data_IF_347760453256
#
_entry.id   IF_347760453256
#
_cell.length_a   1.000
_cell.length_b   1.000
_cell.length_c   1.000
_cell.angle_alpha   90.00
_cell.angle_beta   90.00
_cell.angle_gamma   90.00
#
_symmetry.space_group_name_H-M   'P 1'
#
loop_
_entity.id
_entity.type
_entity.pdbx_description
1 polymer ?
#
# COMPACT_ATOMS: atom_id res chain seq x y z
N UNK A 1 51.97 24.39 0.52
CA UNK A 1 51.78 23.38 2.33
C UNK A 1 50.19 24.17 2.80
N UNK A 2 49.16 23.36 2.27
CA UNK A 2 47.79 23.83 2.91
C UNK A 2 47.23 22.76 3.55
N UNK A 3 47.08 21.97 3.81
CA UNK A 3 46.46 20.63 3.83
C UNK A 3 44.85 21.10 4.74
N UNK A 4 43.93 21.00 3.64
CA UNK A 4 42.33 20.89 3.83
C UNK A 4 42.26 19.28 4.54
N UNK A 5 42.58 19.55 5.84
CA UNK A 5 41.65 17.76 6.52
C UNK A 5 40.41 17.95 6.30
N UNK A 6 39.98 16.90 5.63
CA UNK A 6 38.05 16.62 5.26
C UNK A 6 38.02 16.32 6.47
N UNK A 7 36.44 16.52 7.11
CA UNK A 7 35.77 15.96 8.41
C UNK A 7 35.74 14.87 8.11
N UNK A 8 36.06 13.81 8.77
CA UNK A 8 35.63 12.23 8.51
C UNK A 8 34.56 12.28 10.20
N UNK A 9 33.22 11.84 9.71
CA UNK A 9 32.11 11.78 10.95
C UNK A 9 30.87 11.54 10.24
N UNK A 10 30.30 11.75 9.13
CA UNK A 10 28.66 12.54 9.07
C UNK A 10 28.28 10.73 8.74
N UNK A 11 27.62 10.26 10.17
CA UNK A 11 27.11 9.15 10.02
C UNK A 11 25.70 8.80 9.13
N UNK A 12 25.64 7.95 7.48
CA UNK A 12 24.85 8.34 6.80
C UNK A 12 23.73 8.27 7.21
N UNK A 13 22.53 9.16 6.83
CA UNK A 13 20.90 9.07 7.48
C UNK A 13 20.99 7.10 6.82
N UNK A 14 20.51 6.65 8.11
CA UNK A 14 19.60 5.58 8.38
C UNK A 14 18.37 5.48 7.01
N UNK A 15 18.38 5.02 5.87
CA UNK A 15 17.10 5.01 5.20
C UNK A 15 15.99 4.72 5.95
N UNK A 16 14.72 5.75 5.83
CA UNK A 16 13.79 5.24 6.45
C UNK A 16 13.29 3.94 6.18
N UNK A 17 12.37 3.16 7.26
CA UNK A 17 12.34 1.56 7.01
C UNK A 17 11.25 1.55 6.19
N UNK A 18 11.32 0.66 5.87
CA UNK A 18 10.21 0.21 4.87
C UNK A 18 9.70 -1.06 5.36
N UNK A 19 8.51 -1.31 5.34
CA UNK A 19 7.67 -2.42 5.54
C UNK A 19 8.23 -3.76 4.85
N UNK A 20 8.40 -3.29 3.30
CA UNK A 20 8.84 -3.96 2.14
C UNK A 20 9.74 -3.36 1.73
N UNK A 21 11.52 -3.36 1.64
CA UNK A 21 12.72 -2.67 1.31
C UNK A 21 13.02 -2.95 0.05
N UNK A 22 12.09 -4.21 -0.25
CA UNK A 22 12.51 -4.51 -2.19
C UNK A 22 11.38 -4.15 -2.86
N UNK A 23 10.67 -3.33 -2.46
CA UNK A 23 9.29 -2.70 -3.06
C UNK A 23 9.40 -0.94 -3.16
N UNK A 24 8.93 -0.44 -4.42
CA UNK A 24 8.54 0.68 -4.35
C UNK A 24 7.88 1.26 -3.57
N UNK A 25 7.84 2.44 -2.85
CA UNK A 25 7.21 3.44 -1.97
C UNK A 25 6.12 3.42 -2.62
N UNK A 26 4.86 3.27 -1.99
CA UNK A 26 3.27 4.02 -2.53
C UNK A 26 3.57 5.22 -2.44
N UNK A 27 3.06 5.83 -3.72
CA UNK A 27 3.04 6.96 -4.12
C UNK A 27 1.76 7.53 -3.11
N UNK A 28 1.56 8.74 -2.42
CA UNK A 28 0.69 9.46 -1.46
C UNK A 28 -0.41 9.62 -2.64
N UNK A 29 -0.37 9.69 -3.44
CA UNK A 29 -2.22 9.44 -4.47
C UNK A 29 -2.72 8.40 -4.60
N UNK A 30 -1.77 7.31 -4.72
CA UNK A 30 -2.17 6.21 -4.38
C UNK A 30 -2.57 5.09 -2.91
N UNK A 31 -2.02 5.88 -2.26
CA UNK A 31 -2.78 5.23 -0.66
C UNK A 31 -4.30 6.79 -0.54
N UNK A 32 -3.95 7.46 -0.89
CA UNK A 32 -5.30 8.40 -0.64
C UNK A 32 -6.40 7.68 -1.36
N UNK A 33 -5.94 7.16 -3.13
CA UNK A 33 -7.25 6.78 -3.43
C UNK A 33 -7.46 5.26 -2.98
N UNK A 34 -6.90 4.67 -2.89
CA UNK A 34 -6.97 3.15 -2.13
C UNK A 34 -7.98 3.61 -0.90
N UNK A 35 -7.65 4.47 -0.02
CA UNK A 35 -8.44 4.80 0.98
C UNK A 35 -9.99 4.78 0.94
N UNK A 36 -9.83 6.06 -0.43
CA UNK A 36 -11.04 6.43 -0.76
C UNK A 36 -11.68 5.35 -1.34
N UNK A 37 -11.41 4.66 -2.08
CA UNK A 37 -12.20 3.28 -2.50
C UNK A 37 -12.34 2.19 -1.39
N UNK A 38 -11.51 2.12 -0.52
CA UNK A 38 -12.00 0.89 0.52
C UNK A 38 -13.10 1.67 1.46
N UNK A 39 -13.38 3.30 2.42
CA UNK A 39 -14.20 3.98 2.83
C UNK A 39 -15.48 3.49 1.82
N UNK A 40 -15.83 3.77 0.61
CA UNK A 40 -16.83 3.79 -0.46
C UNK A 40 -17.31 2.53 -0.60
N UNK A 41 -16.92 1.27 0.24
CA UNK A 41 -17.30 -0.09 0.51
C UNK A 41 -18.04 -0.47 1.27
N UNK A 42 -17.23 0.56 2.62
CA UNK A 42 -18.46 0.32 3.91
C UNK A 42 -19.34 1.05 4.09
N UNK A 43 -20.21 0.11 4.59
CA UNK A 43 -21.82 0.11 4.85
C UNK A 43 -22.07 0.83 6.62
N UNK A 44 -21.98 2.50 6.58
CA UNK A 44 -21.74 2.85 7.54
C UNK A 44 -22.48 3.56 7.90
N UNK A 45 -23.32 3.63 9.45
CA UNK A 45 -24.41 4.94 9.50
C UNK A 45 -23.80 6.53 9.35
N UNK A 46 -24.76 7.04 8.41
CA UNK A 46 -24.48 8.55 8.45
C UNK A 46 -24.87 9.22 9.97
N UNK A 47 -23.93 9.65 10.50
CA UNK A 47 -24.03 10.70 11.42
C UNK A 47 -24.37 12.30 11.15
N UNK A 48 -25.47 13.09 11.75
CA UNK A 48 -26.22 14.05 11.62
C UNK A 48 -25.34 15.06 11.29
N UNK A 49 -24.14 15.19 11.67
CA UNK A 49 -23.55 16.31 11.56
C UNK A 49 -22.62 16.07 10.43
N UNK A 50 -22.72 15.39 9.31
CA UNK A 50 -21.29 14.85 8.45
C UNK A 50 -22.38 15.65 7.17
N UNK A 51 -21.50 16.01 6.49
CA UNK A 51 -22.18 16.77 5.13
C UNK A 51 -22.79 15.54 3.86
N UNK A 52 -22.04 14.37 3.58
CA UNK A 52 -22.52 13.40 2.78
C UNK A 52 -21.88 12.46 3.31
N UNK A 53 -21.99 10.75 2.85
CA UNK A 53 -21.74 9.47 3.31
C UNK A 53 -20.34 9.82 3.05
N UNK A 54 -19.56 9.85 1.94
CA UNK A 54 -18.16 9.92 2.19
C UNK A 54 -17.50 10.43 3.18
N UNK A 55 -18.07 11.84 3.45
CA UNK A 55 -17.38 12.40 5.22
C UNK A 55 -17.74 11.50 5.99
N UNK A 56 -18.58 10.77 6.44
CA UNK A 56 -19.15 9.92 7.18
C UNK A 56 -18.48 8.67 7.10
N UNK A 57 -18.46 8.13 6.32
CA UNK A 57 -17.42 7.31 5.60
C UNK A 57 -15.60 7.27 6.58
N UNK A 58 -15.40 8.57 5.92
CA UNK A 58 -13.58 9.22 6.28
C UNK A 58 -13.70 9.08 7.68
N UNK A 59 -15.00 9.57 8.44
CA UNK A 59 -14.80 9.96 10.11
C UNK A 59 -14.67 8.69 10.52
N UNK A 60 -14.93 7.36 9.99
CA UNK A 60 -15.09 6.37 10.17
C UNK A 60 -14.14 5.21 10.47
N UNK A 61 -13.29 5.71 9.27
CA UNK A 61 -12.29 5.61 8.73
C UNK A 61 -10.83 6.05 9.80
N UNK A 62 -11.30 7.36 9.76
CA UNK A 62 -10.50 8.16 11.10
C UNK A 62 -10.40 7.36 12.44
N UNK A 63 -11.43 7.26 12.86
CA UNK A 63 -12.03 6.78 14.23
C UNK A 63 -11.14 4.89 14.18
N UNK A 64 -11.44 4.87 13.35
CA UNK A 64 -10.85 3.09 13.03
C UNK A 64 -9.08 3.15 13.24
N UNK A 65 -8.22 3.96 12.59
CA UNK A 65 -7.33 4.54 12.50
C UNK A 65 -6.46 4.48 13.98
N UNK A 66 -7.27 5.47 14.79
CA UNK A 66 -6.77 6.21 15.97
C UNK A 66 -6.95 5.08 17.25
N UNK A 67 -8.05 4.34 17.04
CA UNK A 67 -8.23 3.06 17.65
C UNK A 67 -6.83 1.80 17.67
N UNK A 68 -6.85 1.49 16.13
CA UNK A 68 -5.75 0.75 15.66
C UNK A 68 -4.60 1.03 16.12
N UNK A 69 -4.12 2.73 16.16
CA UNK A 69 -2.75 2.78 16.58
C UNK A 69 -2.92 2.73 18.43
N UNK A 70 -3.68 2.62 19.19
CA UNK A 70 -4.03 2.30 19.91
C UNK A 70 -3.56 1.17 20.91
N UNK A 71 -3.62 -0.34 19.97
CA UNK A 71 -3.20 -1.67 19.77
C UNK A 71 -1.65 -1.98 19.85
N UNK A 72 -1.28 -2.95 20.75
CA UNK A 72 -0.02 -3.42 20.19
C UNK A 72 0.49 -4.10 19.14
N UNK A 73 1.87 -4.03 18.57
CA UNK A 73 2.19 -4.05 17.32
C UNK A 73 1.84 -6.52 17.08
N UNK A 74 1.52 -6.65 18.25
CA UNK A 74 1.72 -8.31 18.29
C UNK A 74 0.24 -8.71 18.18
N UNK A 75 -0.74 -7.90 18.32
CA UNK A 75 -2.59 -8.15 18.26
C UNK A 75 -2.95 -8.40 16.60
N UNK A 76 -1.84 -7.87 15.85
CA UNK A 76 -2.14 -7.76 14.38
C UNK A 76 -1.39 -8.40 13.53
N UNK A 77 -1.01 -9.63 13.37
CA UNK A 77 -0.05 -9.61 12.24
C UNK A 77 -0.19 -9.66 11.27
N UNK A 78 0.75 -8.47 10.37
CA UNK A 78 1.14 -8.32 8.77
C UNK A 78 1.35 -9.20 8.32
N UNK A 79 -0.17 -10.12 7.09
CA UNK A 79 0.46 -11.17 6.34
C UNK A 79 0.75 -10.55 5.06
N UNK A 80 2.24 -10.66 4.94
CA UNK A 80 2.39 -10.88 3.45
C UNK A 80 1.40 -11.30 2.46
N UNK A 81 1.11 -10.03 1.61
CA UNK A 81 0.28 -10.15 1.03
C UNK A 81 0.70 -10.33 -0.36
N UNK A 82 0.88 -11.98 -1.23
CA UNK A 82 0.90 -11.93 -2.50
C UNK A 82 1.22 -10.88 -2.95
N UNK A 83 1.84 -9.80 -4.02
CA UNK A 83 2.21 -9.46 -4.96
C UNK A 83 1.98 -7.81 -5.12
N UNK A 84 2.35 -7.04 -6.00
CA UNK A 84 2.40 -5.89 -5.78
C UNK A 84 2.31 -5.09 -7.29
N UNK A 85 1.56 -3.88 -7.12
CA UNK A 85 2.24 -3.16 -8.59
C UNK A 85 3.26 -2.84 -8.71
N UNK A 86 4.57 -2.95 -9.49
CA UNK A 86 5.48 -2.79 -9.82
C UNK A 86 5.91 -1.09 -10.28
N UNK A 87 4.35 -0.07 -10.58
CA UNK A 87 4.55 1.16 -10.45
C UNK A 87 4.60 1.69 -9.59
N UNK A 88 2.87 1.74 -9.30
CA UNK A 88 2.44 2.53 -7.87
C UNK A 88 2.55 1.65 -6.27
N UNK A 89 3.35 0.68 -6.44
CA UNK A 89 4.00 -0.06 -4.63
C UNK A 89 2.58 -0.55 -3.91
N UNK A 90 1.07 -0.41 -4.00
CA UNK A 90 0.18 -1.14 -3.50
C UNK A 90 0.37 -2.48 -3.62
N UNK A 91 -0.57 -2.81 -2.83
CA UNK A 91 0.15 -4.47 -2.13
C UNK A 91 -1.34 -5.30 -2.62
N UNK A 92 -1.21 -6.14 -2.88
CA UNK A 92 -2.36 -7.09 -2.86
C UNK A 92 -3.72 -6.68 -4.07
N UNK A 93 -2.87 -6.10 -5.10
CA UNK A 93 -3.99 -5.19 -6.49
C UNK A 93 -4.25 -6.00 -7.63
N UNK A 94 -5.81 -6.62 -7.06
CA UNK A 94 -6.44 -7.07 -8.22
C UNK A 94 -6.11 -6.67 -9.62
N UNK A 95 -5.60 -7.13 -10.35
CA UNK A 95 -5.97 -6.69 -11.81
C UNK A 95 -7.20 -6.80 -12.24
N UNK A 96 -7.33 -6.27 -13.08
CA UNK A 96 -8.41 -6.20 -14.41
C UNK A 96 -8.55 -7.43 -15.49
N UNK A 97 -9.18 -8.12 -15.95
CA UNK A 97 -9.38 -8.82 -16.65
C UNK A 97 -8.12 -8.55 -18.11
N UNK A 98 -7.98 -7.36 -17.94
CA UNK A 98 -6.64 -7.06 -18.97
C UNK A 98 -5.21 -7.16 -18.17
N UNK A 99 -5.33 -7.40 -17.02
CA UNK A 99 -3.97 -7.10 -16.15
C UNK A 99 -3.71 -5.66 -15.83
N UNK A 100 -4.39 -5.17 -15.71
CA UNK A 100 -4.07 -3.46 -15.23
C UNK A 100 -4.74 -3.50 -13.70
N UNK A 101 -3.34 -2.29 -13.07
CA UNK A 101 -3.69 -1.80 -11.55
C UNK A 101 -5.06 -1.35 -11.32
N UNK A 102 -5.94 -1.63 -10.85
CA UNK A 102 -7.03 -1.19 -10.41
C UNK A 102 -6.73 0.66 -10.15
N UNK A 103 -5.67 0.57 -9.51
CA UNK A 103 -5.23 2.12 -8.88
C UNK A 103 -4.66 2.99 -9.80
N UNK A 104 -3.52 2.46 -10.36
CA UNK A 104 -3.27 3.14 -11.50
C UNK A 104 -3.29 3.23 -12.71
N UNK A 105 -3.62 2.19 -12.93
CA UNK A 105 -3.98 1.92 -14.66
C UNK A 105 -2.78 1.13 -15.14
N UNK A 106 -1.90 1.03 -14.66
CA UNK A 106 -0.60 0.18 -15.09
C UNK A 106 -0.85 -1.13 -15.58
N UNK A 107 -0.19 -1.61 -16.42
CA UNK A 107 -0.09 -2.83 -16.62
C UNK A 107 0.36 -3.77 -16.26
N UNK A 108 0.65 -4.76 -16.11
CA UNK A 108 1.22 -5.39 -14.93
C UNK A 108 1.64 -6.73 -15.78
N UNK A 109 1.09 -6.76 -17.21
CA UNK A 109 1.54 -8.00 -17.69
C UNK A 109 2.90 -8.00 -18.70
N UNK A 110 3.42 -6.67 -18.76
CA UNK A 110 5.25 -6.22 -19.00
C UNK A 110 5.83 -6.89 -18.49
N UNK A 111 6.13 -7.31 -17.40
CA UNK A 111 7.34 -7.92 -16.78
C UNK A 111 7.35 -9.18 -16.02
N UNK A 112 7.42 -10.33 -16.84
CA UNK A 112 7.62 -11.52 -16.64
C UNK A 112 7.22 -12.58 -17.29
N UNK A 113 7.95 -13.04 -18.65
CA UNK A 113 7.92 -14.15 -19.09
C UNK A 113 7.58 -15.47 -18.03
N UNK A 114 6.79 -16.21 -18.21
CA UNK A 114 6.90 -17.70 -18.48
C UNK A 114 7.09 -18.21 -16.51
N UNK A 115 5.71 -18.96 -15.64
CA UNK A 115 5.86 -20.29 -15.77
C UNK A 115 4.20 -20.75 -15.54
N UNK A 116 4.70 -21.88 -15.93
CA UNK A 116 3.31 -22.72 -16.63
C UNK A 116 1.75 -22.53 -16.20
N UNK A 117 0.86 -23.00 -16.29
CA UNK A 117 -0.24 -23.74 -16.30
C UNK A 117 0.17 -25.63 -15.58
N UNK A 118 -0.07 -25.35 -14.38
CA UNK A 118 0.05 -26.86 -13.63
C UNK A 118 -1.52 -27.63 -13.86
N UNK A 119 -1.18 -28.63 -15.49
CA UNK A 119 -2.28 -29.09 -15.83
C UNK A 119 -3.28 -29.30 -14.76
N UNK A 120 -4.01 -29.48 -14.03
CA UNK A 120 -5.01 -30.01 -12.79
C UNK A 120 -5.41 -31.29 -14.01
N UNK A 121 -4.94 -32.18 -13.76
CA UNK A 121 -5.02 -33.89 -14.39
C UNK A 121 -6.25 -34.31 -13.28
N UNK A 122 -7.81 -34.43 -13.55
CA UNK A 122 -8.93 -34.75 -13.25
C UNK A 122 -8.79 -36.36 -13.40
N UNK A 123 -8.94 -37.19 -11.93
CA UNK A 123 -8.89 -38.71 -11.86
C UNK A 123 -10.11 -39.05 -11.21
#
# INVERSE_FOLDING_TARGET
PGSSALPRGGRAPKQPWRLMPHLRKTSHKAMRVTLEAAAARWNTELPDQCCCEFHAALGVARDICLSLLEKSCHETPMERQPGHCGQCGILGVQTDAGGRCNICGHDQHSAGGGEQSGSLMTL
#
